data_IF_272444110008
#
_entry.id   IF_272444110008
#
_cell.length_a   1.000
_cell.length_b   1.000
_cell.length_c   1.000
_cell.angle_alpha   90.00
_cell.angle_beta   90.00
_cell.angle_gamma   90.00
#
_symmetry.space_group_name_H-M   'P 1'
#
loop_
_entity.id
_entity.type
_entity.pdbx_description
1 polymer ?
#
# COMPACT_ATOMS: atom_id res chain seq x y z
N UNK A 1 -8.20 -3.72 -21.26
CA UNK A 1 -7.79 -2.78 -21.63
C UNK A 1 -6.91 -2.82 -23.49
N UNK A 2 -6.26 -3.46 -23.64
CA UNK A 2 -5.81 -3.99 -24.67
C UNK A 2 -6.13 -4.35 -25.60
N UNK A 3 -7.22 -5.01 -25.46
CA UNK A 3 -8.92 -5.76 -26.01
C UNK A 3 -9.41 -4.41 -26.78
N UNK A 4 -10.09 -3.57 -25.75
CA UNK A 4 -10.52 -2.65 -26.62
C UNK A 4 -9.96 -1.13 -27.19
N UNK A 5 -8.61 -1.00 -27.02
CA UNK A 5 -8.00 -0.53 -27.53
C UNK A 5 -7.31 -0.91 -29.12
N UNK A 6 -7.07 -2.21 -29.31
CA UNK A 6 -7.12 -2.86 -30.47
C UNK A 6 -8.36 -3.10 -31.37
N UNK A 7 -9.55 -3.14 -30.81
CA UNK A 7 -10.98 -3.00 -30.85
C UNK A 7 -11.21 -2.12 -31.99
N UNK A 8 -11.13 -0.91 -31.49
CA UNK A 8 -11.13 0.82 -31.82
C UNK A 8 -10.14 1.06 -32.91
N UNK A 9 -8.97 0.09 -33.28
CA UNK A 9 -7.82 0.45 -34.10
C UNK A 9 -6.67 1.35 -33.84
N UNK A 10 -6.82 1.54 -32.48
CA UNK A 10 -5.71 2.65 -31.44
C UNK A 10 -4.12 1.50 -31.62
N UNK A 11 -3.23 2.58 -32.12
CA UNK A 11 -2.04 1.22 -32.13
C UNK A 11 -1.23 1.82 -30.63
N UNK A 12 -1.93 1.62 -29.81
CA UNK A 12 -1.29 1.96 -28.34
C UNK A 12 -1.48 0.07 -27.63
N UNK A 13 -0.19 0.25 -27.02
CA UNK A 13 0.01 -0.84 -25.92
C UNK A 13 -0.24 -0.38 -24.62
N UNK A 14 -1.02 -0.40 -23.47
CA UNK A 14 -0.56 -0.30 -22.47
C UNK A 14 0.01 -1.38 -21.36
N UNK A 15 1.02 -1.28 -21.00
CA UNK A 15 1.57 -2.34 -19.72
C UNK A 15 2.08 -1.76 -18.51
N UNK A 16 1.56 -2.46 -17.94
CA UNK A 16 2.41 -2.47 -16.48
C UNK A 16 3.47 -3.02 -16.09
N UNK A 17 4.33 -2.77 -15.58
CA UNK A 17 5.71 -3.07 -15.48
C UNK A 17 6.02 -3.46 -13.71
N UNK A 18 4.82 -2.83 -12.88
CA UNK A 18 4.92 -3.59 -11.64
C UNK A 18 3.88 -5.04 -11.46
N UNK A 19 3.00 -5.18 -12.68
CA UNK A 19 2.04 -6.21 -12.20
C UNK A 19 2.23 -7.24 -11.17
N UNK A 20 3.19 -7.54 -11.23
CA UNK A 20 3.73 -8.78 -10.12
C UNK A 20 4.33 -8.58 -8.99
N UNK A 21 4.28 -7.53 -9.15
CA UNK A 21 5.41 -6.83 -7.75
C UNK A 21 4.55 -6.59 -6.52
N UNK A 22 5.29 -6.53 -5.36
CA UNK A 22 4.36 -6.15 -3.75
C UNK A 22 4.99 -4.64 -4.18
N UNK A 23 4.42 -3.92 -4.00
CA UNK A 23 4.85 -1.94 -3.46
C UNK A 23 6.30 -2.17 -2.73
N UNK A 24 6.69 -2.91 -2.04
CA UNK A 24 8.36 -2.79 -1.73
C UNK A 24 8.95 -3.25 -3.10
N UNK A 25 8.81 -4.52 -3.80
CA UNK A 25 9.68 -5.02 -5.19
C UNK A 25 9.66 -3.99 -5.67
N UNK A 26 8.41 -3.12 -5.95
CA UNK A 26 8.33 -2.21 -6.82
C UNK A 26 9.24 -1.39 -6.91
N UNK A 27 9.08 -0.48 -5.29
CA UNK A 27 9.87 0.33 -4.95
C UNK A 27 11.55 0.27 -4.91
N UNK A 28 12.46 -1.22 -4.61
CA UNK A 28 13.20 -1.77 -4.88
C UNK A 28 13.70 -1.67 -6.12
N UNK A 29 12.60 -1.85 -6.97
CA UNK A 29 13.06 -1.84 -9.02
C UNK A 29 13.34 -0.55 -9.04
N UNK A 30 12.52 0.21 -8.74
CA UNK A 30 12.83 1.54 -8.87
C UNK A 30 14.00 2.35 -8.75
N UNK A 31 14.39 1.80 -6.96
CA UNK A 31 15.62 2.17 -6.50
C UNK A 31 16.88 1.60 -7.53
N UNK A 32 17.07 0.35 -7.81
CA UNK A 32 18.22 -0.14 -8.17
C UNK A 32 17.94 0.31 -10.05
N UNK A 33 17.11 0.82 -10.90
CA UNK A 33 17.26 1.70 -11.70
C UNK A 33 18.48 3.01 -11.17
N UNK A 34 18.04 4.00 -12.25
CA UNK A 34 19.22 5.37 -12.11
C UNK A 34 17.90 6.05 -11.56
N UNK A 35 17.53 6.28 -10.26
CA UNK A 35 15.88 7.33 -10.45
C UNK A 35 16.58 8.72 -10.35
N UNK A 36 15.89 9.96 -10.80
CA UNK A 36 16.62 11.37 -10.10
C UNK A 36 16.98 11.21 -8.59
N UNK A 37 17.57 11.98 -8.20
CA UNK A 37 18.46 12.10 -6.90
C UNK A 37 17.13 12.29 -5.79
N UNK A 38 15.86 12.86 -6.20
CA UNK A 38 15.03 13.77 -5.50
C UNK A 38 13.76 12.80 -4.95
N UNK A 39 13.87 11.50 -5.49
CA UNK A 39 12.63 10.62 -6.27
C UNK A 39 12.32 9.73 -4.66
N UNK A 40 13.54 9.49 -3.88
CA UNK A 40 12.85 8.96 -2.08
C UNK A 40 12.31 10.51 -1.26
N UNK A 41 12.33 11.10 -1.53
CA UNK A 41 12.00 13.12 -1.25
C UNK A 41 10.70 13.01 -2.20
N UNK A 42 10.47 12.97 -2.96
CA UNK A 42 9.35 12.72 -3.79
C UNK A 42 8.02 12.31 -3.09
N UNK A 43 8.87 10.62 -3.15
CA UNK A 43 8.39 9.57 -2.71
C UNK A 43 7.66 9.59 -1.15
N UNK A 44 8.50 10.43 -0.13
CA UNK A 44 7.85 10.85 1.06
C UNK A 44 6.59 11.97 1.33
N UNK A 45 6.48 12.79 0.05
CA UNK A 45 5.59 13.58 0.13
C UNK A 45 4.42 13.41 -0.60
N UNK A 46 4.46 12.16 -1.41
CA UNK A 46 3.18 11.63 -1.83
C UNK A 46 2.29 11.11 -0.64
N UNK A 47 0.86 11.57 -0.84
CA UNK A 47 -0.43 10.83 0.29
C UNK A 47 -0.84 9.84 -0.20
N UNK A 48 -1.16 8.39 0.32
CA UNK A 48 -1.62 7.58 0.07
C UNK A 48 -2.79 6.89 1.36
N UNK A 49 -2.91 7.73 1.99
CA UNK A 49 -3.95 7.67 2.93
C UNK A 49 -5.20 7.41 2.57
N UNK A 50 -5.90 6.50 2.71
CA UNK A 50 -7.21 6.14 2.10
C UNK A 50 -8.37 6.95 3.12
N UNK A 51 -8.40 7.11 4.26
CA UNK A 51 -9.00 7.81 4.73
C UNK A 51 -9.69 9.78 4.87
N UNK A 52 -7.95 10.50 4.87
CA UNK A 52 -8.27 11.66 4.91
C UNK A 52 -8.72 12.78 5.41
N UNK A 53 -9.18 11.72 7.04
CA UNK A 53 -10.09 12.38 8.29
C UNK A 53 -9.25 13.24 8.82
N UNK A 54 -8.01 14.03 8.72
CA UNK A 54 -7.35 13.85 9.92
C UNK A 54 -7.66 15.12 10.56
N UNK A 55 -8.04 15.91 9.52
CA UNK A 55 -9.07 17.03 10.01
C UNK A 55 -10.21 17.13 11.60
N UNK A 56 -10.49 16.11 11.01
CA UNK A 56 -11.52 15.46 13.18
C UNK A 56 -11.02 15.18 13.92
N UNK A 57 -9.35 15.36 13.60
CA UNK A 57 -8.85 14.87 15.25
C UNK A 57 -8.28 16.29 15.43
N UNK A 58 -8.24 16.41 16.23
CA UNK A 58 -7.72 17.77 17.14
C UNK A 58 -6.19 17.84 17.18
N UNK A 59 -5.54 18.96 16.43
CA UNK A 59 -4.12 18.54 15.87
C UNK A 59 -3.32 17.97 14.39
N UNK A 60 -4.59 17.34 14.49
CA UNK A 60 -4.53 16.50 12.78
C UNK A 60 -4.27 17.27 11.38
N UNK A 61 -4.20 16.78 10.44
CA UNK A 61 -3.78 17.35 9.05
C UNK A 61 -4.43 16.42 7.99
N UNK A 62 -5.71 16.63 7.08
CA UNK A 62 -5.89 15.83 6.65
C UNK A 62 -4.97 15.93 5.41
N UNK A 63 -4.10 16.69 5.35
CA UNK A 63 -2.70 16.17 4.01
C UNK A 63 -2.06 15.52 4.46
N UNK A 64 -2.04 14.63 5.92
CA UNK A 64 -0.84 13.98 6.17
C UNK A 64 -0.97 12.44 5.75
N UNK A 65 -0.05 11.73 5.66
CA UNK A 65 -0.90 10.60 5.86
C UNK A 65 -0.88 9.71 7.49
N UNK A 66 -1.83 8.74 7.73
CA UNK A 66 -2.66 8.81 9.24
C UNK A 66 -1.65 7.76 9.60
N UNK A 67 -1.11 6.89 8.63
CA UNK A 67 0.26 5.82 8.76
C UNK A 67 -0.36 4.25 9.28
N UNK A 68 -1.54 4.22 9.82
CA UNK A 68 -2.66 3.36 10.38
C UNK A 68 -3.56 2.42 9.08
N UNK A 69 -4.09 3.17 8.64
CA UNK A 69 -5.09 2.72 7.28
C UNK A 69 -4.48 1.53 6.44
N UNK A 70 -5.17 0.55 6.01
CA UNK A 70 -4.50 0.08 4.98
C UNK A 70 -3.53 0.52 3.94
N UNK A 71 -3.99 1.26 3.19
CA UNK A 71 -3.22 1.99 2.25
C UNK A 71 -1.78 2.57 2.89
N UNK A 72 -1.89 2.81 4.26
CA UNK A 72 -0.22 3.72 5.10
C UNK A 72 0.56 2.28 5.33
N UNK A 73 -0.64 1.53 6.20
CA UNK A 73 0.41 -0.30 6.21
C UNK A 73 1.09 -0.66 5.08
N UNK A 74 0.30 -1.14 3.93
CA UNK A 74 1.29 -1.03 2.39
C UNK A 74 2.19 -0.17 2.36
N UNK A 75 1.59 1.36 2.42
CA UNK A 75 3.12 2.29 2.05
C UNK A 75 4.44 1.36 3.01
N UNK A 76 4.05 1.56 4.43
CA UNK A 76 5.27 1.44 5.49
C UNK A 76 6.20 0.09 5.24
N UNK A 77 5.28 -0.30 4.88
CA UNK A 77 5.61 -2.07 4.62
C UNK A 77 6.54 -1.95 3.16
N UNK A 78 6.09 -1.20 2.13
CA UNK A 78 7.04 -1.22 1.28
C UNK A 78 8.36 -0.39 1.23
N UNK A 79 8.70 0.68 2.33
CA UNK A 79 9.34 1.48 2.56
C UNK A 79 10.82 0.21 3.00
N UNK A 80 10.21 -0.37 4.08
CA UNK A 80 10.80 -1.25 4.98
C UNK A 80 11.38 -2.45 3.99
N UNK A 81 10.45 -2.88 3.05
CA UNK A 81 11.21 -3.85 2.19
C UNK A 81 12.04 -3.37 1.20
N UNK A 82 11.41 -2.30 0.75
CA UNK A 82 12.78 -1.54 0.10
C UNK A 82 14.18 -1.11 0.18
N UNK A 83 14.19 -1.16 2.08
CA UNK A 83 15.01 -0.85 2.92
C UNK A 83 15.61 0.97 2.76
N UNK A 84 14.76 1.65 2.36
CA UNK A 84 14.93 3.03 2.09
C UNK A 84 13.95 3.69 3.46
N UNK A 85 14.98 4.47 3.36
CA UNK A 85 14.30 5.80 4.85
C UNK A 85 13.11 6.14 4.40
N UNK A 86 11.75 6.01 5.31
CA UNK A 86 10.81 6.67 4.93
C UNK A 86 10.80 7.62 5.60
N UNK A 87 10.64 8.89 4.57
CA UNK A 87 10.66 10.39 5.58
C UNK A 87 9.25 10.63 5.36
N UNK A 88 8.24 10.25 5.06
CA UNK A 88 6.66 10.78 5.12
C UNK A 88 6.24 11.26 7.09
N UNK A 89 5.45 12.10 7.10
CA UNK A 89 5.10 12.27 8.28
C UNK A 89 3.60 11.79 8.36
N UNK A 90 3.61 11.00 9.42
CA UNK A 90 2.56 10.41 9.48
C UNK A 90 1.75 10.80 11.48
N UNK A 91 0.40 10.82 10.93
CA UNK A 91 -0.63 11.31 12.05
C UNK A 91 -0.32 11.00 13.37
N UNK A 92 0.29 9.21 13.45
CA UNK A 92 0.33 8.14 14.35
C UNK A 92 1.69 8.30 15.17
N UNK A 93 2.29 9.08 14.33
CA UNK A 93 4.00 9.68 14.99
C UNK A 93 3.86 11.27 15.48
N UNK A 94 2.75 12.38 14.90
CA UNK A 94 2.99 13.55 15.52
C UNK A 94 1.79 13.80 16.53
N UNK A 95 1.22 13.06 16.60
CA UNK A 95 -0.57 13.01 17.59
C UNK A 95 -0.42 12.13 18.73
N UNK A 96 -0.40 12.95 20.24
CA UNK A 96 -0.43 12.23 21.28
C UNK A 96 -1.48 12.25 22.06
N UNK A 97 -1.62 11.70 22.97
CA UNK A 97 -2.56 11.56 24.13
C UNK A 97 -4.30 11.18 24.08
N UNK A 98 -4.82 11.90 24.20
CA UNK A 98 -6.60 11.91 23.19
C UNK A 98 -6.48 11.76 22.00
N UNK A 99 -5.92 12.70 21.62
CA UNK A 99 -5.56 13.25 19.99
C UNK A 99 -5.53 11.46 19.06
N UNK A 100 -4.51 10.88 19.70
CA UNK A 100 -3.68 9.88 19.38
C UNK A 100 -4.15 8.36 19.47
N UNK A 101 -5.29 8.30 20.73
CA UNK A 101 -6.28 7.53 21.31
C UNK A 101 -7.77 7.22 19.79
N UNK A 102 -7.98 8.65 19.93
CA UNK A 102 -8.80 9.06 18.55
C UNK A 102 -8.54 8.69 17.33
N UNK A 103 -7.21 8.58 16.80
CA UNK A 103 -6.46 7.90 15.64
C UNK A 103 -6.87 6.26 15.92
N UNK A 104 -6.31 6.29 16.76
CA UNK A 104 -5.95 4.68 17.00
C UNK A 104 -7.25 3.77 17.37
N UNK A 105 -8.75 4.25 17.63
CA UNK A 105 -9.96 3.98 17.65
C UNK A 105 -10.51 4.00 16.39
N UNK A 106 -10.34 5.13 15.51
CA UNK A 106 -10.74 5.34 14.01
C UNK A 106 -10.33 4.41 13.17
N UNK A 107 -8.68 3.61 13.04
CA UNK A 107 -7.99 2.45 12.46
C UNK A 107 -8.10 1.15 12.98
N UNK A 108 -9.47 1.27 14.22
CA UNK A 108 -9.00 -0.47 14.66
C UNK A 108 -9.38 -0.96 13.73
N UNK A 109 -10.78 -1.17 12.85
CA UNK A 109 -10.88 -2.25 11.93
C UNK A 109 -9.82 -2.42 10.80
N UNK A 110 -9.66 -1.24 10.35
CA UNK A 110 -8.18 -1.86 9.35
C UNK A 110 -6.94 -2.48 9.64
N UNK A 111 -6.64 -2.07 10.98
CA UNK A 111 -5.49 -2.48 12.33
C UNK A 111 -6.01 -4.15 12.60
N UNK A 112 -6.95 -4.50 12.74
CA UNK A 112 -7.76 -5.72 13.36
C UNK A 112 -7.27 -6.59 12.02
N UNK A 113 -8.10 -5.78 10.82
CA UNK A 113 -8.59 -6.69 9.75
C UNK A 113 -6.67 -7.25 9.34
N UNK A 114 -5.82 -6.62 8.93
CA UNK A 114 -4.72 -6.33 8.93
C UNK A 114 -3.61 -7.82 9.58
N UNK A 115 -4.08 -7.60 11.41
CA UNK A 115 -3.35 -8.13 12.01
C UNK A 115 -4.09 -9.52 11.69
N UNK A 116 -5.51 -10.15 11.50
CA UNK A 116 -5.69 -11.14 11.46
C UNK A 116 -5.90 -12.57 10.26
N UNK A 117 -5.33 -10.66 8.73
CA UNK A 117 -4.31 -11.60 7.34
C UNK A 117 -3.12 -11.61 7.54
N UNK A 118 -2.40 -11.04 8.25
CA UNK A 118 -1.27 -11.86 8.60
C UNK A 118 -0.83 -12.79 9.15
N UNK A 119 -1.48 -13.31 10.63
CA UNK A 119 -1.61 -14.49 11.43
C UNK A 119 -2.52 -15.52 10.56
N UNK A 120 -3.59 -15.80 10.08
CA UNK A 120 -4.08 -16.04 9.17
C UNK A 120 -4.01 -16.87 7.92
N UNK A 121 -3.35 -15.48 6.91
CA UNK A 121 -3.09 -15.85 5.43
C UNK A 121 -4.39 -15.03 5.01
N UNK A 122 -4.51 -14.75 3.80
CA UNK A 122 -5.55 -14.80 3.01
C UNK A 122 -5.96 -16.01 2.25
N UNK A 123 -7.39 -16.32 2.85
CA UNK A 123 -7.77 -17.76 1.90
C UNK A 123 -7.96 -17.38 0.25
N UNK A 124 -7.33 -18.53 -0.29
CA UNK A 124 -7.30 -18.84 -1.65
C UNK A 124 -8.31 -18.90 -2.64
N UNK A 125 -9.61 -19.05 -1.99
CA UNK A 125 -10.92 -19.75 -2.59
C UNK A 125 -11.49 -17.90 -2.70
N UNK A 126 -11.09 -16.73 -1.81
CA UNK A 126 -11.74 -15.00 -2.07
C UNK A 126 -10.41 -14.69 -3.08
N UNK A 127 -9.57 -15.07 -3.30
CA UNK A 127 -9.09 -14.62 -4.68
C UNK A 127 -9.52 -15.04 -5.57
N UNK A 128 -9.33 -16.48 -5.60
CA UNK A 128 -10.47 -17.31 -6.87
C UNK A 128 -12.10 -16.69 -7.03
N UNK A 129 -12.75 -16.35 -5.99
CA UNK A 129 -13.76 -15.48 -6.15
C UNK A 129 -13.98 -13.98 -6.94
N UNK A 130 -12.66 -13.27 -6.81
CA UNK A 130 -12.50 -11.83 -7.34
C UNK A 130 -12.20 -11.74 -8.90
N UNK A 131 -12.58 -10.76 -9.00
CA UNK A 131 -13.20 -10.63 -10.54
C UNK A 131 -11.73 -10.31 -11.18
N UNK A 132 -11.20 -11.23 -12.08
CA UNK A 132 -9.80 -11.59 -12.65
C UNK A 132 -10.13 -11.25 -13.87
N UNK A 133 -9.48 -10.63 -14.78
CA UNK A 133 -9.52 -10.45 -16.55
C UNK A 133 -9.24 -12.34 -17.26
N UNK A 134 -9.83 -12.62 -17.47
CA UNK A 134 -9.30 -13.62 -18.52
C UNK A 134 -8.30 -14.24 -18.21
N UNK A 135 -7.71 -15.22 -18.56
CA UNK A 135 -6.38 -15.90 -18.21
C UNK A 135 -5.47 -15.37 -17.35
N UNK A 136 -5.86 -14.50 -16.45
CA UNK A 136 -5.13 -14.27 -14.98
C UNK A 136 -4.36 -15.49 -14.55
N UNK A 137 -3.16 -15.56 -14.29
CA UNK A 137 -2.73 -16.90 -13.04
C UNK A 137 -2.81 -16.21 -11.60
N UNK A 138 -3.75 -17.25 -11.22
CA UNK A 138 -4.18 -17.15 -9.72
C UNK A 138 -3.56 -17.87 -8.89
N UNK A 139 -2.44 -18.83 -9.46
CA UNK A 139 -1.22 -18.65 -8.57
C UNK A 139 -0.08 -17.72 -7.99
N UNK A 140 -0.03 -16.97 -9.28
CA UNK A 140 1.05 -15.73 -8.80
C UNK A 140 0.25 -14.86 -8.04
N UNK A 141 -1.06 -14.38 -8.53
CA UNK A 141 -1.63 -13.96 -7.58
C UNK A 141 -1.59 -14.11 -5.80
N UNK A 142 -1.98 -15.32 -5.36
CA UNK A 142 -1.76 -16.20 -4.37
C UNK A 142 -0.19 -15.63 -3.74
N UNK A 143 1.23 -15.88 -4.63
CA UNK A 143 2.52 -15.43 -4.76
C UNK A 143 2.43 -14.07 -3.94
N UNK A 144 1.76 -13.88 -5.28
CA UNK A 144 2.11 -11.78 -4.69
C UNK A 144 0.97 -11.39 -3.14
N UNK A 145 0.06 -12.22 -3.24
CA UNK A 145 -0.80 -11.52 -1.86
C UNK A 145 0.00 -11.99 -0.18
N UNK A 146 0.47 -13.79 -0.42
CA UNK A 146 1.35 -13.78 0.72
C UNK A 146 2.82 -13.11 0.70
N UNK A 147 3.67 -12.50 -0.21
CA UNK A 147 4.44 -11.70 -0.16
C UNK A 147 4.03 -10.57 0.67
N UNK A 148 3.37 -10.15 -0.22
CA UNK A 148 2.44 -8.44 0.63
C UNK A 148 2.32 -8.40 1.96
N UNK A 149 1.46 -9.68 2.43
CA UNK A 149 1.56 -9.91 4.24
C UNK A 149 2.56 -9.98 4.80
N UNK A 150 3.64 -10.58 4.26
CA UNK A 150 4.87 -10.69 4.97
C UNK A 150 5.61 -8.84 4.36
N UNK A 151 5.68 -8.54 4.04
CA UNK A 151 5.38 -6.88 3.95
C UNK A 151 4.88 -5.71 5.11
N UNK A 152 3.61 -5.95 5.31
CA UNK A 152 2.98 -5.74 6.13
C UNK A 152 3.31 -6.07 7.83
N UNK A 153 3.32 -7.36 7.31
CA UNK A 153 4.37 -8.22 8.56
C UNK A 153 5.09 -7.34 9.54
N UNK A 154 5.74 -6.50 8.83
CA UNK A 154 7.25 -5.94 8.91
C UNK A 154 7.28 -4.68 9.57
N UNK A 155 6.04 -4.38 9.96
CA UNK A 155 5.08 -2.07 9.84
C UNK A 155 4.27 -2.91 11.65
N UNK A 156 4.82 -1.63 12.24
CA UNK A 156 4.11 -1.61 13.62
C UNK A 156 2.62 -1.15 13.57
N UNK A 157 1.93 -1.53 14.00
CA UNK A 157 0.13 -1.54 14.19
C UNK A 157 -0.14 -0.51 15.09
N UNK A 158 0.82 0.23 15.47
CA UNK A 158 0.64 1.47 16.72
C UNK A 158 1.12 2.43 16.53
#
# INVERSE_FOLDING_TARGET
MNNLLAGLAIPVQVVNPFAHLTKGEQMRQVADQPPPTSWVRAAANTVSCGKLDGRTIQGGNPNLNCGLCYPCLVRRGAFIAAGIPDGSVYLSETLTGVSRDQLLNKRHSDRAAVAYAIERGVDDDLIDASTWADGYDLDEVSDLVRRGLAELAAVPLT
#
